data_IF_126920474954
#
_entry.id   IF_126920474954
#
_cell.length_a   1.000
_cell.length_b   1.000
_cell.length_c   1.000
_cell.angle_alpha   90.00
_cell.angle_beta   90.00
_cell.angle_gamma   90.00
#
_symmetry.space_group_name_H-M   'P 1'
#
loop_
_entity.id
_entity.type
_entity.pdbx_description
1 polymer ?
#
# COMPACT_ATOMS: atom_id res chain seq x y z
N UNK A 1 -34.80 -28.13 79.10
CA UNK A 1 -35.02 -29.48 78.05
C UNK A 1 -35.94 -28.38 76.91
N UNK A 2 -35.71 -28.22 76.04
CA UNK A 2 -34.73 -28.39 75.20
C UNK A 2 -34.36 -27.17 74.20
N UNK A 3 -32.94 -27.49 73.32
CA UNK A 3 -32.02 -26.65 72.93
C UNK A 3 -32.40 -26.18 71.33
N UNK A 4 -31.46 -25.33 70.79
CA UNK A 4 -31.21 -25.39 69.64
C UNK A 4 -31.75 -23.82 68.54
N UNK A 5 -31.34 -22.95 68.46
CA UNK A 5 -30.67 -22.38 67.79
C UNK A 5 -30.88 -22.24 66.09
N UNK A 6 -31.30 -20.91 65.86
CA UNK A 6 -31.33 -19.88 64.52
C UNK A 6 -30.18 -20.33 63.86
N UNK A 7 -30.22 -20.38 62.35
CA UNK A 7 -30.10 -19.20 61.09
C UNK A 7 -30.61 -20.45 59.68
N UNK A 8 -31.29 -18.93 58.73
CA UNK A 8 -30.58 -19.06 57.46
C UNK A 8 -30.50 -20.17 56.58
N UNK A 9 -32.10 -19.36 55.54
CA UNK A 9 -31.86 -20.64 54.33
C UNK A 9 -32.24 -18.97 53.11
N UNK A 10 -31.08 -18.63 52.57
CA UNK A 10 -31.31 -17.54 51.74
C UNK A 10 -32.17 -17.85 50.24
N UNK A 11 -33.04 -16.98 49.91
CA UNK A 11 -33.96 -17.27 48.80
C UNK A 11 -33.56 -15.73 47.74
N UNK A 12 -32.35 -15.82 47.08
CA UNK A 12 -32.35 -15.42 45.96
C UNK A 12 -32.94 -15.24 44.54
N UNK A 13 -34.23 -13.83 44.89
CA UNK A 13 -35.52 -13.75 43.64
C UNK A 13 -34.64 -13.23 42.21
N UNK A 14 -34.91 -14.21 40.84
CA UNK A 14 -34.89 -13.47 39.75
C UNK A 14 -34.54 -11.97 39.26
N UNK A 15 -33.63 -11.93 38.73
CA UNK A 15 -34.01 -10.38 37.84
C UNK A 15 -34.05 -11.02 36.16
N UNK A 16 -34.55 -10.10 35.86
CA UNK A 16 -35.28 -10.19 34.77
C UNK A 16 -34.32 -9.27 33.46
N UNK A 17 -33.78 -10.51 32.55
CA UNK A 17 -34.03 -9.95 30.94
C UNK A 17 -32.42 -9.44 30.68
N UNK A 18 -31.66 -10.32 30.04
CA UNK A 18 -30.38 -9.64 28.71
C UNK A 18 -30.51 -8.97 27.83
N UNK A 19 -30.76 -7.95 27.77
CA UNK A 19 -30.31 -7.19 26.82
C UNK A 19 -29.67 -8.38 25.45
N UNK A 20 -30.24 -8.52 24.13
CA UNK A 20 -30.08 -9.35 22.91
C UNK A 20 -28.81 -8.76 22.81
N UNK A 21 -26.99 -8.67 22.33
CA UNK A 21 -26.38 -8.33 21.60
C UNK A 21 -26.74 -8.49 20.79
N UNK A 22 -27.18 -7.96 19.48
CA UNK A 22 -26.90 -7.97 18.35
C UNK A 22 -25.08 -8.40 17.80
N UNK A 23 -24.98 -9.68 17.76
CA UNK A 23 -23.59 -10.02 17.43
C UNK A 23 -23.90 -9.62 15.86
N UNK A 24 -22.85 -9.02 15.28
CA UNK A 24 -22.41 -9.28 13.70
C UNK A 24 -22.44 -10.55 12.98
N UNK A 25 -23.35 -10.85 12.30
CA UNK A 25 -23.15 -12.42 11.73
C UNK A 25 -21.98 -12.47 10.86
N UNK A 26 -21.60 -13.62 10.92
CA UNK A 26 -20.03 -14.15 9.97
C UNK A 26 -20.57 -14.36 8.78
N UNK A 27 -19.93 -13.39 7.73
CA UNK A 27 -20.08 -13.05 6.49
C UNK A 27 -19.32 -14.04 5.50
N UNK A 28 -20.05 -15.61 5.88
CA UNK A 28 -19.21 -16.83 5.00
C UNK A 28 -20.26 -17.24 4.30
N UNK A 29 -20.23 -16.66 2.89
CA UNK A 29 -21.03 -17.69 1.63
C UNK A 29 -20.24 -18.99 1.77
N UNK A 30 -21.22 -19.95 1.99
CA UNK A 30 -21.32 -21.26 1.49
C UNK A 30 -19.79 -21.75 2.83
N UNK A 31 -19.67 -22.83 3.29
CA UNK A 31 -19.04 -23.40 4.43
C UNK A 31 -17.91 -23.84 3.83
N UNK A 32 -17.38 -24.05 2.53
CA UNK A 32 -16.58 -24.44 1.64
C UNK A 32 -15.53 -23.93 1.28
N UNK A 33 -15.75 -22.67 0.92
CA UNK A 33 -14.47 -21.47 0.14
C UNK A 33 -13.98 -20.94 1.21
N UNK A 34 -12.76 -20.32 0.84
CA UNK A 34 -11.81 -19.53 1.50
C UNK A 34 -11.34 -17.92 0.53
N UNK A 35 -10.94 -17.32 0.99
CA UNK A 35 -10.75 -16.08 0.61
C UNK A 35 -9.25 -15.53 0.62
N UNK A 36 -8.17 -15.92 -0.24
CA UNK A 36 -7.08 -15.71 -0.23
C UNK A 36 -6.62 -14.16 -0.36
N UNK A 37 -6.12 -13.68 0.25
CA UNK A 37 -5.20 -12.01 -0.11
C UNK A 37 -3.95 -12.25 -0.81
N UNK A 38 -3.83 -11.42 -1.58
CA UNK A 38 -1.99 -11.54 -2.38
C UNK A 38 -2.14 -9.65 -2.43
N UNK A 39 -0.82 -9.15 -1.42
CA UNK A 39 -0.42 -7.87 -1.95
C UNK A 39 0.74 -7.51 -2.53
N UNK A 40 1.68 -7.32 -3.20
CA UNK A 40 2.56 -6.70 -3.74
C UNK A 40 3.09 -5.43 -3.54
N UNK A 41 2.38 -4.45 -3.03
CA UNK A 41 2.06 -3.27 -3.27
C UNK A 41 3.33 -2.49 -2.49
N UNK A 42 4.04 -2.72 -1.27
CA UNK A 42 5.52 -2.43 -1.01
C UNK A 42 6.45 -4.01 -0.52
N UNK A 43 6.12 -4.29 -0.17
CA UNK A 43 6.67 -5.62 0.63
C UNK A 43 5.89 -6.92 -0.59
N UNK A 44 6.01 -8.32 0.27
CA UNK A 44 4.48 -9.08 -0.02
C UNK A 44 4.07 -9.41 1.60
N UNK A 45 2.86 -9.33 1.44
CA UNK A 45 1.54 -10.11 2.50
C UNK A 45 0.57 -11.11 1.35
N UNK A 46 0.58 -12.01 2.53
CA UNK A 46 -0.31 -12.97 1.67
C UNK A 46 -0.78 -13.90 2.81
N UNK A 47 -1.85 -14.05 2.76
CA UNK A 47 -2.86 -14.56 4.08
C UNK A 47 -4.05 -14.81 3.60
N UNK A 48 -4.67 -15.99 4.17
CA UNK A 48 -5.96 -16.57 4.08
C UNK A 48 -7.08 -15.65 4.89
N UNK A 49 -8.05 -15.33 5.00
CA UNK A 49 -8.47 -14.49 5.72
C UNK A 49 -9.13 -15.04 6.93
N UNK A 50 -9.37 -14.83 8.26
CA UNK A 50 -9.41 -15.07 9.61
C UNK A 50 -8.11 -16.14 9.81
N UNK A 51 -7.22 -16.21 9.42
CA UNK A 51 -5.54 -16.31 10.20
C UNK A 51 -4.65 -15.08 9.71
N UNK A 52 -3.67 -15.39 10.57
CA UNK A 52 -2.28 -14.39 10.62
C UNK A 52 -1.70 -14.59 9.08
N UNK A 53 -1.41 -13.55 8.82
CA UNK A 53 -0.81 -13.11 7.22
C UNK A 53 0.66 -13.58 7.39
N UNK A 54 1.23 -13.61 6.32
CA UNK A 54 3.24 -13.90 6.19
C UNK A 54 2.70 -12.55 5.33
N UNK A 55 3.79 -11.50 6.66
CA UNK A 55 4.30 -10.38 5.47
C UNK A 55 6.08 -10.44 5.54
N UNK A 56 6.10 -10.36 4.20
CA UNK A 56 7.72 -10.11 3.66
C UNK A 56 8.20 -8.76 3.33
N UNK A 57 9.04 -8.21 3.93
CA UNK A 57 8.87 -6.41 4.22
C UNK A 57 10.51 -6.13 3.11
N UNK A 58 11.38 -7.19 2.56
CA UNK A 58 12.45 -7.19 2.21
C UNK A 58 11.82 -6.83 0.62
N UNK A 59 12.26 -5.92 0.08
CA UNK A 59 11.71 -5.28 -1.43
C UNK A 59 12.47 -6.25 -2.49
N UNK A 60 13.90 -7.04 -2.36
CA UNK A 60 14.89 -8.27 -2.84
C UNK A 60 14.25 -9.76 -3.12
N UNK A 61 13.57 -10.23 -1.61
CA UNK A 61 13.24 -11.31 -2.29
C UNK A 61 11.68 -11.23 -2.01
N UNK A 62 11.09 -10.58 -1.42
CA UNK A 62 9.44 -10.32 -1.72
C UNK A 62 8.86 -11.58 -3.41
N UNK A 63 9.48 -11.24 -4.08
CA UNK A 63 8.95 -12.02 -5.76
C UNK A 63 9.33 -13.57 -5.33
N UNK A 64 10.45 -13.81 -5.22
CA UNK A 64 11.42 -15.26 -5.08
C UNK A 64 10.12 -15.68 -3.97
N UNK A 65 10.24 -14.81 -2.60
CA UNK A 65 9.06 -16.07 -1.51
C UNK A 65 7.56 -15.95 -1.50
N UNK A 66 7.05 -15.66 -2.71
CA UNK A 66 5.93 -14.79 -3.12
C UNK A 66 5.19 -16.31 -3.20
N UNK A 67 5.20 -17.52 -3.99
CA UNK A 67 5.00 -18.78 -4.04
C UNK A 67 4.90 -19.43 -3.19
N UNK A 68 6.52 -19.78 -2.40
CA UNK A 68 6.35 -20.72 -0.98
C UNK A 68 5.31 -19.95 -0.08
N UNK A 69 5.32 -18.96 -0.18
CA UNK A 69 4.34 -17.97 0.91
C UNK A 69 3.07 -18.46 1.09
N UNK A 70 2.13 -17.88 -0.04
CA UNK A 70 1.20 -18.65 -0.59
C UNK A 70 0.83 -20.06 -0.13
N UNK A 71 1.51 -21.18 -0.47
CA UNK A 71 1.37 -22.16 -0.06
C UNK A 71 1.96 -22.60 1.65
N UNK A 72 2.69 -21.61 2.33
CA UNK A 72 2.70 -21.82 3.52
C UNK A 72 0.84 -21.29 4.04
N UNK A 73 0.34 -20.08 3.42
CA UNK A 73 -0.74 -19.28 4.15
C UNK A 73 -1.68 -20.44 3.90
N UNK A 74 -1.58 -21.37 3.05
CA UNK A 74 -2.79 -22.16 3.11
C UNK A 74 -2.77 -23.41 3.67
N UNK A 75 -1.38 -23.87 3.83
CA UNK A 75 -0.92 -24.78 4.72
C UNK A 75 -1.04 -24.49 6.49
N UNK A 76 -0.53 -23.04 7.02
CA UNK A 76 -1.24 -22.61 8.10
C UNK A 76 -2.51 -22.25 8.72
N UNK A 77 -3.15 -22.00 7.44
CA UNK A 77 -4.89 -22.25 7.24
C UNK A 77 -5.37 -23.27 7.96
N UNK A 78 -4.82 -24.67 7.55
CA UNK A 78 -5.56 -26.08 7.62
C UNK A 78 -6.26 -25.96 5.96
N UNK A 79 -5.90 -25.34 4.96
CA UNK A 79 -6.89 -25.09 4.08
C UNK A 79 -6.24 -25.84 2.59
N UNK A 80 -6.96 -26.20 1.78
CA UNK A 80 -6.49 -27.06 0.40
C UNK A 80 -6.20 -26.29 -0.63
N UNK A 81 -5.89 -26.16 -1.67
CA UNK A 81 -6.01 -24.76 -2.33
C UNK A 81 -7.36 -24.85 -3.35
N UNK A 82 -7.59 -25.97 -3.20
CA UNK A 82 -8.67 -26.40 -4.42
C UNK A 82 -10.28 -25.94 -3.67
N UNK A 83 -10.11 -25.48 -2.58
CA UNK A 83 -11.26 -24.41 -1.59
C UNK A 83 -10.84 -23.08 -1.28
N UNK A 84 -9.75 -22.50 -2.74
CA UNK A 84 -9.53 -21.25 -2.93
C UNK A 84 -11.00 -20.78 -3.60
N UNK A 85 -12.02 -20.20 -3.24
CA UNK A 85 -13.35 -19.87 -3.81
C UNK A 85 -12.90 -17.94 -4.51
N UNK A 86 -12.14 -17.41 -3.77
CA UNK A 86 -11.91 -16.02 -4.24
C UNK A 86 -10.96 -15.65 -4.03
N UNK A 87 -9.84 -14.84 -4.56
CA UNK A 87 -9.02 -14.46 -4.67
C UNK A 87 -9.11 -12.67 -4.47
N UNK A 88 -8.34 -11.85 -3.24
CA UNK A 88 -8.06 -10.50 -2.98
C UNK A 88 -6.90 -10.06 -3.43
N UNK A 89 -6.46 -9.59 -4.46
CA UNK A 89 -4.96 -9.23 -5.21
C UNK A 89 -4.90 -7.55 -5.29
N UNK A 90 -4.03 -7.06 -4.83
CA UNK A 90 -3.14 -5.42 -4.73
C UNK A 90 -2.77 -5.04 -5.95
N UNK A 91 -3.82 -4.24 -6.43
CA UNK A 91 -3.57 -3.67 -7.77
C UNK A 91 -2.95 -2.40 -7.60
N UNK A 92 -2.00 -2.17 -6.40
CA UNK A 92 -1.35 -0.69 -6.35
C UNK A 92 -1.94 0.55 -5.70
N UNK A 93 -1.29 1.56 -5.68
CA UNK A 93 -0.22 1.93 -6.26
C UNK A 93 1.24 1.24 -5.90
N UNK A 94 2.54 0.86 -6.77
CA UNK A 94 3.20 0.05 -6.20
C UNK A 94 4.35 0.11 -7.48
N UNK A 95 5.69 0.01 -7.04
CA UNK A 95 7.01 -0.19 -7.61
C UNK A 95 6.46 -1.66 -8.98
N UNK A 96 6.62 -1.91 -10.03
CA UNK A 96 6.51 -2.07 -11.39
C UNK A 96 6.44 -3.83 -10.94
N UNK A 97 7.42 -4.22 -10.52
CA UNK A 97 8.42 -5.53 -10.67
C UNK A 97 7.38 -6.61 -9.35
N UNK A 98 7.20 -5.66 -8.52
CA UNK A 98 6.57 -6.03 -7.07
C UNK A 98 5.18 -6.44 -7.47
N UNK A 99 4.69 -5.31 -8.23
CA UNK A 99 3.14 -5.45 -8.32
C UNK A 99 2.52 -6.53 -9.19
N UNK A 100 3.80 -6.61 -10.20
CA UNK A 100 2.82 -7.38 -11.59
C UNK A 100 3.29 -8.91 -10.99
N UNK A 101 3.96 -9.05 -10.53
CA UNK A 101 4.70 -10.87 -9.74
C UNK A 101 3.07 -11.11 -8.85
N UNK A 102 2.60 -10.39 -7.91
CA UNK A 102 1.79 -10.69 -7.30
C UNK A 102 -0.20 -10.80 -7.95
N UNK A 103 0.04 -9.80 -8.94
CA UNK A 103 -1.43 -9.78 -10.13
C UNK A 103 -1.38 -11.15 -10.93
N UNK A 104 0.00 -11.70 -11.47
CA UNK A 104 -0.44 -12.74 -12.35
C UNK A 104 0.04 -13.75 -11.42
N UNK A 105 0.71 -13.83 -10.37
CA UNK A 105 0.51 -15.17 -9.61
C UNK A 105 -1.25 -15.28 -8.79
N UNK A 106 -1.88 -14.27 -8.39
CA UNK A 106 -3.23 -13.96 -8.08
C UNK A 106 -4.26 -14.44 -9.66
N UNK A 107 -3.66 -13.88 -11.00
CA UNK A 107 -4.38 -14.54 -11.97
C UNK A 107 -4.58 -15.60 -12.07
N UNK A 108 -2.96 -16.64 -12.31
CA UNK A 108 -2.67 -17.95 -12.75
C UNK A 108 -3.64 -18.63 -11.18
N UNK A 109 -4.00 -18.54 -10.13
CA UNK A 109 -3.96 -19.34 -9.11
C UNK A 109 -5.69 -19.15 -9.40
N UNK A 110 -6.80 -17.77 -9.98
CA UNK A 110 -8.07 -17.60 -10.17
C UNK A 110 -8.05 -18.64 -11.12
N UNK A 111 -7.39 -18.70 -12.45
CA UNK A 111 -7.58 -19.61 -13.81
C UNK A 111 -7.50 -21.30 -13.38
N UNK A 112 -6.86 -21.68 -12.35
CA UNK A 112 -6.74 -22.67 -11.86
C UNK A 112 -7.58 -23.09 -11.06
N UNK A 113 -8.58 -22.81 -10.33
CA UNK A 113 -9.04 -23.11 -9.24
C UNK A 113 -10.51 -22.60 -9.58
N UNK A 114 -10.60 -21.87 -10.36
CA UNK A 114 -12.07 -20.88 -10.79
C UNK A 114 -12.20 -20.01 -10.04
N UNK A 115 -11.59 -19.74 -8.89
CA UNK A 115 -12.21 -18.95 -8.20
C UNK A 115 -12.13 -17.04 -8.42
N UNK A 116 -13.74 -16.68 -8.16
CA UNK A 116 -13.29 -14.53 -8.10
C UNK A 116 -12.38 -13.81 -7.31
N UNK A 117 -12.37 -13.66 -8.64
CA UNK A 117 -10.91 -12.36 -8.63
C UNK A 117 -11.00 -11.26 -8.68
N UNK A 118 -10.42 -10.53 -7.17
CA UNK A 118 -10.88 -9.08 -7.70
C UNK A 118 -9.63 -8.32 -6.87
N UNK A 119 -9.40 -6.93 -7.62
CA UNK A 119 -8.49 -5.97 -7.45
C UNK A 119 -8.90 -5.11 -6.62
N UNK A 120 -7.88 -4.79 -5.85
CA UNK A 120 -7.82 -4.11 -4.89
C UNK A 120 -6.72 -2.83 -4.64
N UNK A 121 -7.05 -1.43 -4.47
CA UNK A 121 -6.47 -0.38 -3.98
C UNK A 121 -6.02 -0.41 -3.10
N UNK A 122 -4.45 0.20 -2.58
CA UNK A 122 -4.21 0.29 -1.03
C UNK A 122 -4.51 1.45 -0.60
N UNK A 123 -4.07 2.22 -1.39
CA UNK A 123 -4.85 3.65 -0.72
C UNK A 123 -5.74 4.16 0.22
N UNK A 124 -7.20 3.93 -1.10
CA UNK A 124 -8.65 4.44 -0.67
C UNK A 124 -8.44 3.43 0.49
N UNK A 125 -8.38 1.59 1.08
CA UNK A 125 -8.29 1.11 2.36
C UNK A 125 -7.60 1.57 3.46
N UNK A 126 -6.26 2.20 2.93
CA UNK A 126 -5.32 2.80 4.15
C UNK A 126 -6.41 4.07 4.30
N UNK A 127 -6.80 4.92 3.37
CA UNK A 127 -7.77 5.96 4.06
C UNK A 127 -8.63 5.79 4.84
N UNK A 128 -9.71 4.29 3.89
CA UNK A 128 -10.90 3.93 5.38
C UNK A 128 -10.57 3.68 6.39
N UNK A 129 -9.15 2.77 6.78
CA UNK A 129 -8.56 2.46 7.78
C UNK A 129 -8.37 3.95 8.84
N UNK A 130 -7.47 4.51 8.08
CA UNK A 130 -7.41 6.19 9.29
C UNK A 130 -8.60 6.77 9.58
N UNK A 131 -9.66 6.96 8.71
CA UNK A 131 -11.24 7.37 9.24
C UNK A 131 -11.53 6.30 10.05
N UNK A 132 -11.79 5.42 10.35
CA UNK A 132 -12.48 4.42 11.90
C UNK A 132 -11.03 4.68 12.80
N UNK A 133 -10.15 4.84 12.92
CA UNK A 133 -9.19 5.21 13.85
C UNK A 133 -9.46 6.93 14.32
N UNK A 134 -9.89 7.71 13.31
CA UNK A 134 -10.26 9.85 13.74
C UNK A 134 -11.81 9.25 14.12
N UNK A 135 -12.60 8.79 13.89
CA UNK A 135 -14.03 8.61 14.11
C UNK A 135 -14.36 8.43 15.24
N UNK A 136 -13.07 7.64 16.26
CA UNK A 136 -13.28 7.57 17.66
C UNK A 136 -13.03 8.49 18.20
N UNK A 137 -12.35 9.93 18.10
CA UNK A 137 -12.03 11.26 18.23
C UNK A 137 -12.27 12.31 18.14
N UNK A 138 -13.40 12.05 17.54
CA UNK A 138 -13.71 13.64 16.54
C UNK A 138 -14.64 14.73 17.05
N UNK A 139 -14.85 15.84 17.78
CA UNK A 139 -15.57 16.73 18.15
C UNK A 139 -16.64 17.68 17.07
N UNK A 140 -16.86 17.32 15.94
CA UNK A 140 -17.57 17.78 14.62
C UNK A 140 -16.91 19.31 14.05
N UNK A 141 -15.97 19.89 14.65
CA UNK A 141 -15.11 21.33 14.74
C UNK A 141 -14.08 21.15 13.68
N UNK A 142 -13.94 20.17 13.39
CA UNK A 142 -12.63 20.39 12.16
C UNK A 142 -12.46 19.19 11.43
N UNK A 143 -11.98 19.59 10.33
CA UNK A 143 -12.17 18.87 9.19
C UNK A 143 -11.02 17.73 8.78
N UNK A 144 -11.37 16.31 8.95
CA UNK A 144 -10.51 15.38 8.78
C UNK A 144 -9.81 15.39 7.22
N UNK A 145 -8.52 15.26 6.63
CA UNK A 145 -7.87 15.25 5.34
C UNK A 145 -7.37 13.89 5.49
N UNK A 146 -7.44 13.10 4.39
CA UNK A 146 -6.24 11.84 4.58
C UNK A 146 -5.44 12.09 3.25
N UNK A 147 -4.34 11.73 3.93
CA UNK A 147 -3.07 11.91 2.89
C UNK A 147 -3.05 10.31 2.42
N UNK A 148 -2.97 9.71 2.08
CA UNK A 148 -2.76 8.31 1.40
C UNK A 148 -1.72 7.82 0.64
N UNK A 149 -0.66 7.29 1.69
CA UNK A 149 0.74 7.10 0.35
C UNK A 149 1.29 5.79 0.22
N UNK A 150 2.22 5.71 -0.42
CA UNK A 150 3.06 4.14 -0.43
C UNK A 150 4.34 4.80 -1.24
N UNK A 151 5.52 4.44 -0.74
CA UNK A 151 7.21 4.32 -0.99
C UNK A 151 7.09 4.42 -2.59
N UNK A 152 7.04 5.13 -3.80
CA UNK A 152 7.09 5.33 -5.21
C UNK A 152 8.74 4.70 -5.25
N UNK A 153 9.67 4.50 -4.41
CA UNK A 153 11.12 5.21 -4.62
C UNK A 153 11.59 6.03 -4.90
N UNK A 154 12.99 6.05 -4.91
CA UNK A 154 13.93 7.73 -5.25
C UNK A 154 13.32 9.07 -5.46
N UNK A 155 12.52 8.95 -3.65
CA UNK A 155 12.58 10.17 -2.95
C UNK A 155 10.97 10.59 -3.62
N UNK A 156 10.08 9.78 -4.17
CA UNK A 156 8.30 9.92 -4.55
C UNK A 156 8.02 9.38 -3.62
N UNK A 157 6.65 10.10 -4.02
CA UNK A 157 5.18 8.79 -2.68
C UNK A 157 4.43 8.89 -4.32
N UNK A 158 3.80 7.58 -4.21
CA UNK A 158 2.46 7.40 -4.88
C UNK A 158 1.33 7.75 -3.91
N UNK A 159 0.29 8.94 -3.96
CA UNK A 159 -0.47 9.81 -2.63
C UNK A 159 -1.85 9.52 -4.19
N UNK A 160 -2.90 9.42 -2.68
CA UNK A 160 -4.07 10.25 -3.23
C UNK A 160 -4.69 11.09 -1.81
N UNK A 161 -5.52 12.44 -2.32
CA UNK A 161 -6.12 13.37 -1.20
C UNK A 161 -7.65 12.54 -1.02
N UNK A 162 -8.32 12.24 0.46
CA UNK A 162 -9.47 11.99 0.28
C UNK A 162 -9.85 12.68 1.60
N UNK A 163 -11.43 13.16 1.57
CA UNK A 163 -11.96 13.82 2.49
C UNK A 163 -13.51 13.45 2.45
N UNK A 164 -14.20 12.62 3.72
CA UNK A 164 -14.95 11.94 3.99
C UNK A 164 -15.04 10.70 3.12
N UNK A 165 -15.91 10.57 2.13
CA UNK A 165 -16.21 9.71 1.04
C UNK A 165 -15.24 9.92 0.02
N UNK A 166 -15.12 11.85 -0.39
CA UNK A 166 -14.68 12.07 -1.59
C UNK A 166 -13.15 12.33 -1.60
N UNK A 167 -13.39 11.50 -3.05
CA UNK A 167 -11.77 12.15 -3.69
C UNK A 167 -11.20 13.28 -4.26
N UNK A 168 -10.57 13.85 -3.14
CA UNK A 168 -10.05 15.20 -3.49
C UNK A 168 -9.00 15.43 -4.51
N UNK A 169 -7.76 14.27 -4.04
CA UNK A 169 -7.04 14.27 -5.46
C UNK A 169 -6.97 12.53 -5.76
N UNK A 170 -6.77 12.63 -6.90
CA UNK A 170 -6.98 11.60 -7.63
C UNK A 170 -5.46 10.64 -7.66
N UNK A 171 -5.34 9.05 -7.83
CA UNK A 171 -3.48 8.87 -7.12
C UNK A 171 -2.71 9.43 -8.39
N UNK A 172 -1.87 10.03 -7.55
CA UNK A 172 -0.80 10.55 -8.52
C UNK A 172 0.68 9.83 -7.89
N UNK A 173 1.49 10.50 -8.32
CA UNK A 173 3.09 9.99 -8.13
C UNK A 173 3.92 11.16 -8.12
N UNK A 174 4.32 12.18 -7.15
CA UNK A 174 5.22 13.09 -6.87
C UNK A 174 5.98 12.96 -6.13
N UNK A 175 7.40 14.28 -5.88
CA UNK A 175 8.02 14.38 -4.57
C UNK A 175 7.39 14.89 -3.84
N UNK A 176 7.38 14.41 -2.43
CA UNK A 176 6.61 14.82 -1.27
C UNK A 176 6.28 16.93 -0.99
N UNK A 177 7.70 17.32 -1.75
CA UNK A 177 7.26 18.86 -1.36
C UNK A 177 6.58 19.10 -2.55
N UNK A 178 6.58 19.04 -3.20
CA UNK A 178 5.23 18.80 -4.45
C UNK A 178 3.81 18.65 -4.25
N UNK A 179 4.01 17.66 -3.47
CA UNK A 179 2.52 17.01 -3.17
C UNK A 179 2.31 17.89 -2.02
N UNK A 180 2.91 18.66 -1.29
CA UNK A 180 2.53 19.86 -0.17
C UNK A 180 2.15 20.72 -1.09
N UNK A 181 2.64 21.25 -1.58
CA UNK A 181 1.99 22.72 -2.99
C UNK A 181 0.72 22.23 -3.58
N UNK A 182 0.61 20.93 -3.65
CA UNK A 182 -0.29 20.98 -4.42
C UNK A 182 -1.33 20.55 -2.90
N UNK A 183 -1.41 20.15 -2.44
CA UNK A 183 -2.51 19.70 -0.81
C UNK A 183 -3.22 21.12 -0.41
N UNK A 184 -1.80 22.04 -0.37
CA UNK A 184 -1.96 23.51 -0.18
C UNK A 184 -3.27 24.12 -0.51
N UNK A 185 -2.69 24.59 -2.39
CA UNK A 185 -3.74 25.12 -3.12
C UNK A 185 -5.41 23.97 -3.56
N UNK A 186 -5.27 22.52 -3.31
CA UNK A 186 -6.16 22.00 -2.90
C UNK A 186 -7.57 22.14 -1.93
N UNK A 187 -6.90 22.30 -0.65
CA UNK A 187 -7.80 22.86 0.45
C UNK A 187 -7.96 24.38 0.17
N UNK A 188 -7.19 25.13 -0.26
CA UNK A 188 -7.82 26.93 -0.02
C UNK A 188 -8.75 26.72 -1.17
N UNK A 189 -8.80 25.79 -2.48
CA UNK A 189 -9.94 26.08 -2.66
C UNK A 189 -11.47 25.48 -2.58
N UNK A 190 -11.02 24.55 -1.26
CA UNK A 190 -11.88 23.77 -0.60
C UNK A 190 -12.61 24.47 0.18
N UNK A 191 -11.66 25.41 0.53
CA UNK A 191 -12.11 25.80 2.44
C UNK A 191 -13.14 27.02 2.04
N UNK A 192 -14.01 27.35 2.92
CA UNK A 192 -15.15 28.31 3.80
C UNK A 192 -13.92 29.10 4.31
N UNK A 193 -14.72 30.26 4.64
CA UNK A 193 -14.47 31.54 5.66
C UNK A 193 -13.43 30.98 6.92
N UNK A 194 -14.27 30.11 7.55
CA UNK A 194 -13.80 29.76 8.97
C UNK A 194 -13.78 27.85 8.63
N UNK A 195 -12.98 27.55 7.53
CA UNK A 195 -12.17 25.42 7.72
C UNK A 195 -11.16 26.03 8.19
N UNK A 196 -11.09 24.67 8.98
CA UNK A 196 -10.12 24.06 9.70
C UNK A 196 -9.50 22.87 9.08
N UNK A 197 -8.33 22.63 8.21
CA UNK A 197 -8.12 21.05 7.88
C UNK A 197 -7.37 20.85 9.06
N UNK A 198 -7.49 19.28 9.39
CA UNK A 198 -6.39 18.52 9.76
C UNK A 198 -6.00 17.20 8.95
N UNK A 199 -4.34 17.45 8.35
CA UNK A 199 -3.86 16.24 7.50
C UNK A 199 -3.29 15.05 8.12
N UNK A 200 -3.96 13.71 8.24
CA UNK A 200 -3.81 12.99 8.71
C UNK A 200 -2.69 11.80 7.23
N UNK A 201 -2.00 11.46 8.06
CA UNK A 201 -0.90 10.84 6.75
C UNK A 201 -0.73 9.26 7.25
N UNK A 202 -0.94 8.25 6.28
CA UNK A 202 -1.26 7.02 6.00
C UNK A 202 -0.35 6.38 4.81
N UNK A 203 0.44 5.40 5.91
CA UNK A 203 0.99 4.06 4.62
C UNK A 203 3.03 4.25 4.87
N UNK A 204 3.19 3.47 4.07
CA UNK A 204 4.54 3.05 3.70
C UNK A 204 5.49 4.85 3.23
N UNK A 205 6.39 5.04 3.77
CA UNK A 205 7.06 6.66 3.63
C UNK A 205 6.59 7.48 3.53
N UNK A 206 5.21 7.54 5.54
CA UNK A 206 4.40 8.92 5.40
C UNK A 206 5.91 9.43 6.54
N UNK A 207 6.40 8.49 7.16
CA UNK A 207 7.59 8.87 8.38
C UNK A 207 8.60 9.52 7.51
N UNK A 208 9.28 9.17 6.49
CA UNK A 208 10.18 9.79 6.10
C UNK A 208 10.67 10.68 5.91
N UNK A 209 9.29 11.47 5.35
CA UNK A 209 8.84 13.13 5.01
C UNK A 209 8.38 13.98 5.83
N UNK A 210 7.88 13.64 7.57
CA UNK A 210 7.93 14.79 8.08
C UNK A 210 8.55 15.79 8.68
N UNK A 211 9.37 16.26 7.99
CA UNK A 211 9.67 17.32 8.37
C UNK A 211 9.33 18.22 7.00
N UNK A 212 8.81 17.52 5.72
CA UNK A 212 8.26 17.96 4.40
C UNK A 212 6.85 18.44 5.03
N UNK A 213 6.24 17.36 6.00
CA UNK A 213 4.85 17.57 6.24
C UNK A 213 4.57 18.97 6.84
N UNK A 214 5.67 18.71 8.09
CA UNK A 214 5.67 20.11 8.58
C UNK A 214 5.61 21.18 8.33
N UNK A 215 5.62 21.79 7.10
CA UNK A 215 5.91 22.44 6.16
C UNK A 215 4.54 23.21 5.62
N UNK A 216 3.22 22.71 5.76
CA UNK A 216 2.03 22.66 5.49
C UNK A 216 1.28 23.76 6.56
N UNK A 217 1.96 23.76 7.83
CA UNK A 217 1.88 24.57 8.92
C UNK A 217 2.31 25.95 9.14
N UNK A 218 3.25 26.09 8.02
CA UNK A 218 3.87 27.51 7.66
C UNK A 218 3.33 28.43 7.04
N UNK A 219 2.78 29.60 7.09
CA UNK A 219 2.44 30.30 6.35
C UNK A 219 3.59 30.66 5.73
N UNK A 220 2.91 31.11 3.98
CA UNK A 220 4.13 31.63 2.64
C UNK A 220 4.22 32.58 3.65
N UNK A 221 5.59 33.04 3.80
CA UNK A 221 6.05 34.42 4.50
C UNK A 221 5.97 35.90 3.47
N UNK A 222 5.79 35.13 1.87
CA UNK A 222 5.78 36.26 0.72
C UNK A 222 4.03 36.75 0.76
N UNK A 223 3.16 35.30 0.88
CA UNK A 223 1.76 35.89 1.40
C UNK A 223 1.41 36.24 2.39
N UNK A 224 1.85 36.79 3.05
CA UNK A 224 1.63 37.23 4.90
C UNK A 224 1.56 38.56 3.94
N UNK A 225 2.19 39.00 3.34
CA UNK A 225 2.27 40.89 3.03
C UNK A 225 1.20 41.15 2.37
N UNK A 226 0.45 40.13 1.57
CA UNK A 226 -0.84 40.55 0.85
C UNK A 226 -2.18 40.06 2.01
N UNK A 227 -2.94 40.76 2.20
CA UNK A 227 -4.14 40.57 2.93
C UNK A 227 -4.90 39.01 2.60
N UNK A 228 -4.64 38.09 2.04
CA UNK A 228 -5.17 36.71 1.40
C UNK A 228 -5.45 35.88 2.80
N UNK A 229 -6.87 35.41 2.75
CA UNK A 229 -7.40 34.53 3.63
C UNK A 229 -6.35 32.88 3.56
N UNK A 230 -5.83 33.50 4.80
CA UNK A 230 -5.57 31.93 5.23
C UNK A 230 -6.28 31.11 5.68
N UNK A 231 -6.58 29.63 4.92
CA UNK A 231 -7.19 28.59 5.29
C UNK A 231 -6.15 27.63 6.14
N UNK A 232 -6.04 27.49 7.76
CA UNK A 232 -5.88 26.91 9.13
C UNK A 232 -5.39 25.49 8.75
N UNK A 233 -4.51 25.12 8.24
CA UNK A 233 -3.63 23.75 8.00
C UNK A 233 -2.95 23.27 8.86
N UNK A 234 -3.15 22.05 9.71
CA UNK A 234 -2.31 21.25 10.55
C UNK A 234 -1.82 19.81 10.42
N UNK A 235 -0.72 19.40 10.16
CA UNK A 235 -0.49 17.79 10.56
C UNK A 235 -1.44 16.95 11.77
N UNK A 236 -2.38 15.96 11.40
CA UNK A 236 -2.68 15.39 12.26
C UNK A 236 -1.29 14.08 12.60
N UNK A 237 -2.27 12.93 12.27
CA UNK A 237 -1.10 11.63 12.85
C UNK A 237 -1.14 11.39 11.44
N UNK A 238 0.40 10.66 12.10
CA UNK A 238 1.47 10.29 10.83
C UNK A 238 2.07 8.59 10.91
N UNK A 239 0.98 7.72 9.86
CA UNK A 239 1.44 6.48 10.45
C UNK A 239 2.07 5.88 9.24
N UNK A 240 3.11 5.16 9.64
CA UNK A 240 4.25 4.98 8.63
C UNK A 240 3.96 3.83 8.81
N UNK A 241 2.75 2.98 8.04
CA UNK A 241 2.13 1.85 8.11
C UNK A 241 0.95 1.32 7.44
N UNK A 242 0.97 0.16 6.32
CA UNK A 242 -0.12 0.18 5.72
C UNK A 242 -1.36 -0.69 6.96
N UNK A 243 -2.67 -0.52 5.88
CA UNK A 243 -3.62 -1.40 6.93
C UNK A 243 -3.35 -2.87 7.09
N UNK A 244 -2.33 -3.92 5.79
CA UNK A 244 -1.35 -4.68 5.74
C UNK A 244 -0.58 -4.86 6.81
N UNK A 245 -0.21 -3.94 7.55
CA UNK A 245 0.30 -4.68 8.22
C UNK A 245 -0.40 -4.91 9.72
N UNK A 246 -1.86 -4.40 9.83
CA UNK A 246 -2.52 -4.77 10.92
C UNK A 246 -2.88 -6.32 11.01
N UNK A 247 -2.13 -7.15 10.88
CA UNK A 247 -2.32 -8.62 11.02
C UNK A 247 -3.24 -8.87 10.31
N UNK A 248 -4.52 -10.29 11.02
CA UNK A 248 -5.53 -10.46 10.57
C UNK A 248 -6.76 -9.54 10.21
N UNK A 249 -6.59 -8.57 11.39
CA UNK A 249 -7.66 -7.46 10.77
C UNK A 249 -7.64 -6.53 10.33
N UNK A 250 -5.74 -6.37 9.28
CA UNK A 250 -5.60 -5.59 7.99
C UNK A 250 -5.99 -6.67 6.77
N UNK A 251 -6.11 -7.20 6.92
CA UNK A 251 -6.30 -8.67 6.16
C UNK A 251 -7.98 -8.23 5.55
N UNK A 252 -8.55 -8.87 6.59
CA UNK A 252 -10.30 -8.15 6.88
C UNK A 252 -10.63 -7.01 6.15
N UNK A 253 -9.97 -5.76 6.40
CA UNK A 253 -10.56 -4.54 6.10
C UNK A 253 -10.06 -4.66 4.96
N UNK A 254 -9.22 -4.87 4.14
CA UNK A 254 -8.42 -5.30 3.20
C UNK A 254 -9.60 -5.91 2.08
N UNK A 255 -10.20 -7.40 2.40
CA UNK A 255 -10.99 -8.11 1.74
C UNK A 255 -12.10 -7.48 1.82
N UNK A 256 -12.78 -7.05 2.41
CA UNK A 256 -14.05 -6.54 3.09
C UNK A 256 -14.29 -5.15 2.03
N UNK A 257 -12.92 -4.15 1.76
CA UNK A 257 -13.18 -3.22 1.06
C UNK A 257 -13.83 -3.57 -0.56
N UNK A 258 -12.84 -4.74 -1.15
CA UNK A 258 -12.79 -5.02 -2.50
C UNK A 258 -14.75 -5.47 -2.42
N UNK A 259 -14.93 -6.31 -1.37
CA UNK A 259 -16.02 -7.61 -1.39
C UNK A 259 -17.36 -6.40 -1.34
N UNK A 260 -17.38 -4.77 -0.90
CA UNK A 260 -18.18 -4.22 -0.74
C UNK A 260 -18.27 -3.19 -1.66
N UNK A 261 -17.25 -3.40 -2.34
CA UNK A 261 -17.45 -2.75 -4.03
C UNK A 261 -17.67 -3.56 -4.93
N UNK A 262 -17.70 -4.36 -4.80
CA UNK A 262 -18.13 -5.70 -5.56
C UNK A 262 -19.46 -5.88 -5.50
N UNK A 263 -20.34 -5.79 -4.13
CA UNK A 263 -21.46 -5.84 -3.87
C UNK A 263 -22.20 -4.74 -4.59
N UNK A 264 -21.68 -3.46 -4.30
CA UNK A 264 -22.31 -2.47 -4.91
C UNK A 264 -21.94 -2.05 -6.63
N UNK A 265 -22.29 -3.53 -7.02
CA UNK A 265 -22.08 -3.32 -8.95
C UNK A 265 -20.42 -2.97 -9.68
N UNK A 266 -19.51 -2.43 -8.41
CA UNK A 266 -18.09 -2.38 -9.53
C UNK A 266 -17.68 -3.06 -10.00
N UNK A 267 -16.88 -3.06 -10.93
CA UNK A 267 -15.72 -4.22 -12.09
C UNK A 267 -14.19 -3.95 -10.96
N UNK A 268 -14.10 -4.78 -10.64
CA UNK A 268 -12.72 -4.80 -9.92
C UNK A 268 -11.74 -5.30 -10.53
N UNK A 269 -11.35 -4.94 -11.73
CA UNK A 269 -10.32 -5.84 -12.18
C UNK A 269 -8.42 -5.51 -11.45
N UNK A 270 -8.22 -6.87 -12.04
CA UNK A 270 -7.18 -7.56 -11.45
C UNK A 270 -5.77 -6.66 -12.25
N UNK A 271 -5.86 -5.51 -12.35
CA UNK A 271 -4.80 -4.79 -13.74
C UNK A 271 -4.14 -3.72 -12.42
N UNK A 272 -2.63 -3.43 -12.64
CA UNK A 272 -2.34 -2.28 -12.15
C UNK A 272 -2.86 -1.02 -12.03
N UNK A 273 -3.22 -0.28 -11.24
CA UNK A 273 -3.82 1.05 -11.27
C UNK A 273 -3.60 1.92 -12.24
N UNK A 274 -2.17 1.61 -12.23
CA UNK A 274 -1.24 2.90 -13.40
C UNK A 274 -0.45 1.93 -13.89
N UNK A 275 -0.03 2.33 -15.09
CA UNK A 275 1.29 2.11 -15.71
C UNK A 275 2.20 3.50 -15.67
N UNK A 276 3.08 3.27 -15.23
CA UNK A 276 3.95 4.69 -14.73
C UNK A 276 4.38 4.74 -16.57
N UNK A 277 4.11 6.19 -17.46
CA UNK A 277 5.01 6.49 -18.40
C UNK A 277 6.40 5.78 -18.50
N UNK A 278 7.11 5.01 -19.13
CA UNK A 278 8.37 4.73 -18.98
C UNK A 278 9.14 6.10 -18.31
N UNK A 279 10.05 5.99 -17.99
CA UNK A 279 10.64 7.18 -17.28
C UNK A 279 11.93 6.98 -18.20
N UNK A 280 12.09 6.99 -19.64
CA UNK A 280 12.70 6.93 -20.58
C UNK A 280 13.38 8.63 -20.70
N UNK A 281 14.12 8.78 -19.62
CA UNK A 281 15.10 10.02 -20.16
C UNK A 281 16.05 9.82 -20.87
N UNK A 282 16.62 10.25 -22.25
CA UNK A 282 17.62 10.21 -23.04
C UNK A 282 18.66 10.18 -22.10
N UNK A 283 19.72 9.18 -22.32
CA UNK A 283 20.90 9.17 -21.79
C UNK A 283 21.62 10.61 -22.17
N UNK A 284 22.54 11.21 -20.55
CA UNK A 284 23.08 12.21 -21.62
C UNK A 284 24.28 11.73 -21.98
N UNK A 285 24.81 12.07 -23.13
CA UNK A 285 26.00 11.88 -24.00
C UNK A 285 26.58 11.37 -23.41
N UNK A 286 27.82 9.91 -23.49
CA UNK A 286 28.69 9.50 -23.09
C UNK A 286 29.64 10.53 -22.80
N UNK A 287 30.12 11.22 -21.80
CA UNK A 287 31.83 12.06 -21.94
C UNK A 287 32.92 11.46 -22.81
N UNK A 288 32.93 12.61 -23.45
CA UNK A 288 34.15 12.03 -24.58
C UNK A 288 34.95 11.91 -23.83
N UNK A 289 35.83 10.40 -23.42
CA UNK A 289 37.59 10.30 -23.28
C UNK A 289 38.17 11.04 -23.78
N UNK A 290 38.52 11.97 -23.44
CA UNK A 290 39.63 12.67 -24.38
C UNK A 290 41.23 11.76 -24.24
N UNK A 291 41.23 11.00 -25.06
CA UNK A 291 42.23 9.85 -25.37
C UNK A 291 43.60 10.77 -24.68
N UNK A 292 44.20 10.99 -23.91
CA UNK A 292 45.52 11.60 -23.59
C UNK A 292 46.80 11.23 -25.10
N UNK A 293 47.22 12.13 -25.62
CA UNK A 293 48.19 12.30 -26.88
C UNK A 293 49.45 11.23 -25.90
N UNK A 294 49.84 10.12 -26.88
CA UNK A 294 50.89 9.40 -26.58
C UNK A 294 52.16 10.18 -26.60
N UNK A 295 52.95 10.11 -25.25
CA UNK A 295 54.25 10.65 -25.41
C UNK A 295 55.03 9.76 -26.16
N UNK A 296 55.80 10.66 -27.50
CA UNK A 296 57.06 9.78 -28.41
C UNK A 296 58.29 9.33 -27.21
N UNK A 297 58.89 8.01 -27.85
CA UNK A 297 60.23 7.68 -27.02
C UNK A 297 60.05 6.34 -25.42
N UNK A 298 60.28 5.64 -26.09
CA UNK A 298 61.30 5.02 -26.01
C UNK A 298 61.44 3.41 -26.49
N UNK A 299 62.95 3.40 -27.89
CA UNK A 299 62.74 2.43 -28.67
C UNK A 299 63.20 1.59 -27.84
N UNK A 300 63.55 0.20 -27.79
CA UNK A 300 64.37 -0.71 -28.14
C UNK A 300 63.38 -2.07 -28.77
N UNK A 301 64.26 -2.29 -29.85
CA UNK A 301 64.45 -3.35 -30.95
C UNK A 301 63.34 -4.30 -30.52
N UNK A 302 63.08 -5.02 -31.36
CA UNK A 302 63.08 -6.82 -31.77
C UNK A 302 62.70 -6.89 -33.26
N UNK A 303 63.75 -7.19 -34.22
CA UNK A 303 64.05 -7.66 -35.27
C UNK A 303 63.00 -8.80 -35.43
N UNK A 304 62.01 -9.05 -36.64
CA UNK A 304 62.71 -10.00 -37.34
C UNK A 304 61.50 -9.63 -38.68
N UNK A 305 62.46 -9.97 -39.94
CA UNK A 305 61.68 -9.87 -41.34
C UNK A 305 61.53 -11.61 -41.77
N UNK A 306 60.18 -11.44 -42.08
CA UNK A 306 60.09 -12.01 -43.40
C UNK A 306 57.93 -12.28 -43.91
N UNK A 307 57.73 -11.61 -44.53
CA UNK A 307 56.19 -12.49 -45.08
C UNK A 307 57.49 -13.25 -46.39
N UNK A 308 56.53 -14.41 -46.90
CA UNK A 308 54.65 -13.86 -47.57
C UNK A 308 53.77 -15.00 -47.94
N UNK A 309 52.80 -14.82 -48.66
CA UNK A 309 51.95 -15.79 -48.91
C UNK A 309 51.49 -16.57 -49.95
N UNK A 310 50.67 -17.32 -49.93
CA UNK A 310 50.49 -18.57 -50.97
C UNK A 310 49.20 -19.02 -50.30
N UNK A 311 47.83 -18.78 -50.89
CA UNK A 311 47.15 -19.76 -51.77
C UNK A 311 46.67 -21.11 -52.07
N UNK A 312 45.07 -21.46 -51.39
CA UNK A 312 44.54 -22.45 -51.63
C UNK A 312 44.94 -23.82 -51.18
N UNK A 313 43.79 -24.76 -50.72
CA UNK A 313 43.07 -25.69 -51.66
C UNK A 313 42.15 -26.19 -50.44
N UNK A 314 41.23 -26.76 -50.88
CA UNK A 314 40.24 -27.98 -50.00
C UNK A 314 40.88 -29.47 -50.37
N UNK A 315 40.55 -30.31 -49.60
CA UNK A 315 40.38 -31.50 -49.49
C UNK A 315 40.64 -32.85 -48.01
N UNK A 316 39.42 -32.37 -47.34
CA UNK A 316 39.10 -33.86 -46.62
C UNK A 316 39.61 -33.67 -44.79
#
# INVERSE_FOLDING_TARGET
MTDQNTRHTMRHTQEPGDAQQHGDAPIGGNGDTVTLIIDTSFGSTVGVLGHTPIVESDSRSHVERLQPNIARAMQDAGVAADRIGRIVVGVGPAPFTGLRAGIVAAKAIAYASGAELLGQDILEVQHDWMRRLLHQSSDGRVRHVTLAVNDARRHQLYYALYMDERVLMAMDIDFPADIVRKIIACLESEAGDTDAFVIDIVGHGAQRYSDVWATMQQPDAEASAQQVRQTALSVGRVIDQSVLDQGEEGLAIFAQAAVRRMEGGEALPAEPLYLRRPDVSVPKPLKQVLHHPEHPADAHANHDVQRPAATGDELR
#
